data_IF_543165995042
#
_entry.id   IF_543165995042
#
_cell.length_a   1.000
_cell.length_b   1.000
_cell.length_c   1.000
_cell.angle_alpha   90.00
_cell.angle_beta   90.00
_cell.angle_gamma   90.00
#
_symmetry.space_group_name_H-M   'P 1'
#
loop_
_entity.id
_entity.type
_entity.pdbx_description
1 polymer ?
#
# COMPACT_ATOMS: atom_id res chain seq x y z
N UNK A 1 -33.47 -29.23 -23.46
CA UNK A 1 -33.28 -27.63 -23.29
C UNK A 1 -33.03 -27.44 -25.12
N UNK A 2 -33.90 -26.62 -25.31
CA UNK A 2 -33.80 -25.94 -26.78
C UNK A 2 -32.56 -25.03 -26.67
N UNK A 3 -31.61 -24.94 -27.68
CA UNK A 3 -30.29 -24.48 -26.97
C UNK A 3 -30.51 -22.56 -26.94
N UNK A 4 -31.72 -21.90 -27.36
CA UNK A 4 -32.36 -20.59 -27.21
C UNK A 4 -32.87 -20.15 -25.49
N UNK A 5 -33.41 -21.59 -25.44
CA UNK A 5 -33.67 -21.18 -23.60
C UNK A 5 -32.32 -21.40 -22.77
N UNK A 6 -31.42 -22.27 -23.24
CA UNK A 6 -30.08 -22.36 -22.12
C UNK A 6 -29.31 -20.72 -22.29
N UNK A 7 -29.68 -20.10 -23.41
CA UNK A 7 -28.69 -18.91 -23.50
C UNK A 7 -29.61 -17.95 -23.05
N UNK A 8 -30.99 -17.65 -22.76
CA UNK A 8 -32.08 -16.48 -21.93
C UNK A 8 -31.51 -16.93 -20.72
N UNK A 9 -31.49 -18.16 -20.16
CA UNK A 9 -30.73 -18.02 -18.64
C UNK A 9 -29.73 -17.93 -18.42
N UNK A 10 -28.38 -17.73 -19.08
CA UNK A 10 -27.34 -17.29 -18.74
C UNK A 10 -27.65 -15.77 -18.38
N UNK A 11 -27.19 -15.52 -17.10
CA UNK A 11 -26.86 -14.43 -16.29
C UNK A 11 -25.20 -14.49 -16.15
N UNK A 12 -24.30 -13.63 -16.76
CA UNK A 12 -23.22 -12.87 -16.34
C UNK A 12 -22.99 -12.01 -15.06
N UNK A 13 -24.24 -11.73 -14.79
CA UNK A 13 -23.96 -10.62 -13.46
C UNK A 13 -24.29 -9.05 -13.90
N UNK A 14 -24.21 -8.32 -13.16
CA UNK A 14 -24.01 -6.90 -13.15
C UNK A 14 -22.87 -6.06 -13.80
N UNK A 15 -23.32 -5.35 -14.42
CA UNK A 15 -22.15 -4.47 -15.12
C UNK A 15 -21.11 -3.68 -14.59
N UNK A 16 -21.00 -3.35 -12.62
CA UNK A 16 -21.11 -3.05 -11.35
C UNK A 16 -20.64 -4.44 -10.53
N UNK A 17 -19.14 -4.82 -10.50
CA UNK A 17 -18.26 -5.72 -9.56
C UNK A 17 -18.86 -5.69 -8.29
N UNK A 18 -18.72 -4.23 -7.52
CA UNK A 18 -18.88 -4.24 -6.74
C UNK A 18 -20.44 -4.57 -5.93
N UNK A 19 -21.38 -4.50 -6.81
CA UNK A 19 -22.81 -4.80 -6.27
C UNK A 19 -23.07 -5.87 -6.28
N UNK A 20 -22.38 -6.97 -6.63
CA UNK A 20 -22.29 -8.41 -6.78
C UNK A 20 -21.60 -9.49 -5.79
N UNK A 21 -20.64 -9.50 -5.02
CA UNK A 21 -19.62 -9.23 -4.77
C UNK A 21 -19.77 -11.21 -4.11
N UNK A 22 -21.42 -11.49 -3.78
CA UNK A 22 -21.67 -12.43 -3.40
C UNK A 22 -21.72 -13.56 -4.11
N UNK A 23 -21.56 -13.62 -5.32
CA UNK A 23 -22.30 -14.34 -6.40
C UNK A 23 -20.97 -14.37 -7.31
N UNK A 24 -20.08 -13.41 -7.65
CA UNK A 24 -18.92 -13.14 -8.56
C UNK A 24 -18.24 -14.29 -8.48
N UNK A 25 -17.35 -14.98 -7.64
CA UNK A 25 -17.06 -16.58 -7.87
C UNK A 25 -17.86 -17.66 -8.78
N UNK A 26 -19.03 -17.41 -8.65
CA UNK A 26 -20.02 -18.21 -9.23
C UNK A 26 -20.04 -18.83 -10.64
N UNK A 27 -19.57 -16.99 -11.69
CA UNK A 27 -19.79 -17.06 -13.08
C UNK A 27 -18.44 -16.87 -13.29
N UNK A 28 -17.55 -16.32 -12.12
CA UNK A 28 -16.15 -15.45 -12.60
C UNK A 28 -15.60 -17.04 -13.42
N UNK A 29 -15.08 -16.41 -14.99
CA UNK A 29 -13.80 -17.80 -15.11
C UNK A 29 -12.56 -17.06 -15.17
N UNK A 30 -11.99 -18.32 -14.04
CA UNK A 30 -10.42 -17.97 -14.03
C UNK A 30 -9.49 -17.61 -15.15
N UNK A 31 -8.80 -16.74 -15.37
CA UNK A 31 -8.27 -16.42 -16.27
C UNK A 31 -6.65 -16.69 -16.04
N UNK A 32 -5.70 -16.77 -17.21
CA UNK A 32 -4.14 -16.70 -16.89
C UNK A 32 -3.81 -15.65 -16.42
N UNK A 33 -4.47 -14.55 -16.04
CA UNK A 33 -3.92 -13.35 -15.57
C UNK A 33 -4.43 -13.23 -13.90
N UNK A 34 -5.22 -13.92 -13.58
CA UNK A 34 -5.85 -14.73 -12.29
C UNK A 34 -5.00 -15.26 -11.77
N UNK A 35 -4.60 -16.64 -11.92
CA UNK A 35 -3.73 -17.67 -12.18
C UNK A 35 -2.37 -17.07 -11.34
N UNK A 36 -1.90 -16.42 -12.49
CA UNK A 36 -0.74 -15.83 -11.96
C UNK A 36 -0.31 -14.57 -10.76
N UNK A 37 -1.68 -13.45 -10.62
CA UNK A 37 -1.73 -12.91 -9.34
C UNK A 37 -1.98 -13.97 -8.32
N UNK A 38 -2.43 -15.12 -8.19
CA UNK A 38 -2.87 -15.71 -6.90
C UNK A 38 -1.75 -16.78 -6.91
N UNK A 39 -0.47 -16.95 -7.42
CA UNK A 39 0.54 -17.64 -7.13
C UNK A 39 1.58 -16.71 -7.37
N UNK A 40 1.68 -15.05 -7.30
CA UNK A 40 2.26 -14.11 -7.03
C UNK A 40 3.48 -13.67 -7.90
N UNK A 41 2.92 -14.19 -8.67
CA UNK A 41 4.39 -14.07 -9.97
C UNK A 41 3.79 -12.84 -10.84
N UNK A 42 2.76 -11.95 -10.76
CA UNK A 42 2.38 -10.36 -11.10
C UNK A 42 1.90 -10.05 -9.90
N UNK A 43 2.93 -8.36 -9.95
CA UNK A 43 2.44 -7.39 -9.27
C UNK A 43 1.46 -6.40 -9.75
N UNK A 44 1.83 -5.92 -10.77
CA UNK A 44 0.94 -4.81 -11.59
C UNK A 44 -0.19 -5.30 -12.37
N UNK A 45 -1.40 -5.36 -12.34
CA UNK A 45 -2.49 -5.88 -13.18
C UNK A 45 -3.04 -4.49 -13.93
N UNK A 46 -2.66 -4.13 -15.17
CA UNK A 46 -3.15 -3.24 -16.13
C UNK A 46 -4.42 -3.56 -16.69
N UNK A 47 -5.36 -2.64 -16.84
CA UNK A 47 -6.30 -3.24 -17.88
C UNK A 47 -7.49 -1.66 -18.05
N UNK A 48 -8.07 -1.99 -19.22
CA UNK A 48 -9.16 -0.55 -19.44
C UNK A 48 -10.10 -0.54 -18.46
N UNK A 49 -10.99 0.60 -18.66
CA UNK A 49 -12.26 0.29 -17.86
C UNK A 49 -13.25 -0.50 -18.10
N UNK A 50 -13.46 -1.22 -16.92
CA UNK A 50 -14.34 -2.60 -17.44
C UNK A 50 -13.81 -3.64 -17.61
N UNK A 51 -12.46 -3.52 -17.77
CA UNK A 51 -11.35 -5.19 -17.93
C UNK A 51 -11.37 -6.38 -16.99
N UNK A 52 -12.27 -5.87 -15.40
CA UNK A 52 -12.57 -6.41 -14.25
C UNK A 52 -11.56 -6.52 -13.27
N UNK A 53 -10.72 -5.45 -13.39
CA UNK A 53 -9.84 -5.43 -12.34
C UNK A 53 -10.06 -4.95 -10.93
N UNK A 54 -11.23 -4.77 -10.78
CA UNK A 54 -11.93 -4.49 -9.32
C UNK A 54 -12.88 -5.89 -9.00
N UNK A 55 -13.08 -6.93 -9.90
CA UNK A 55 -13.60 -8.08 -9.63
C UNK A 55 -12.21 -9.09 -9.27
N UNK A 56 -11.22 -8.68 -9.83
CA UNK A 56 -9.87 -9.12 -9.55
C UNK A 56 -9.55 -9.21 -7.95
N UNK A 57 -9.55 -7.82 -7.67
CA UNK A 57 -9.40 -7.48 -6.25
C UNK A 57 -10.57 -7.74 -5.30
N UNK A 58 -11.89 -7.89 -5.35
CA UNK A 58 -12.22 -8.49 -4.75
C UNK A 58 -12.44 -10.03 -4.52
N UNK A 59 -11.55 -10.99 -5.87
CA UNK A 59 -11.61 -11.96 -5.28
C UNK A 59 -10.86 -12.64 -4.58
N UNK A 60 -9.72 -11.59 -4.58
CA UNK A 60 -7.97 -11.72 -3.87
C UNK A 60 -8.96 -11.97 -2.84
N UNK A 61 -10.05 -10.76 -1.77
CA UNK A 61 -10.38 -10.59 -0.64
C UNK A 61 -11.23 -11.81 -0.41
N UNK A 62 -12.12 -12.74 -1.08
CA UNK A 62 -12.46 -13.42 -0.64
C UNK A 62 -11.73 -14.78 -0.65
N UNK A 63 -10.51 -15.04 -1.14
CA UNK A 63 -9.79 -16.04 -0.82
C UNK A 63 -8.29 -15.77 0.06
N UNK A 64 -8.77 -14.37 1.03
CA UNK A 64 -7.73 -14.21 2.00
C UNK A 64 -7.53 -15.33 2.64
N UNK A 65 -8.30 -15.85 3.34
CA UNK A 65 -8.11 -17.38 4.25
C UNK A 65 -7.27 -18.52 3.59
N UNK A 66 -7.39 -18.54 1.80
CA UNK A 66 -7.10 -19.90 1.40
C UNK A 66 -5.51 -19.53 1.26
N UNK A 67 -5.39 -17.65 0.89
CA UNK A 67 -3.85 -17.47 1.10
C UNK A 67 -2.85 -17.20 2.50
N UNK A 68 -4.31 -17.18 3.52
CA UNK A 68 -3.41 -17.14 4.85
C UNK A 68 -2.73 -18.64 5.13
N UNK A 69 -3.81 -19.70 4.89
CA UNK A 69 -3.04 -21.08 5.00
C UNK A 69 -2.06 -21.31 4.35
N UNK A 70 -1.87 -20.83 2.86
CA UNK A 70 -0.30 -20.65 2.53
C UNK A 70 0.31 -19.32 2.97
N UNK A 71 0.45 -19.45 3.85
CA UNK A 71 1.76 -18.12 4.66
C UNK A 71 1.09 -16.72 3.81
N UNK A 72 0.24 -16.28 3.37
CA UNK A 72 0.35 -14.82 2.53
C UNK A 72 -0.68 -14.01 3.35
N UNK A 73 -0.68 -13.02 3.75
CA UNK A 73 -1.26 -11.99 4.46
C UNK A 73 -1.54 -10.97 3.44
N UNK A 74 -3.03 -10.75 3.20
CA UNK A 74 -3.00 -9.94 2.39
C UNK A 74 -4.32 -8.24 3.01
N UNK A 75 -3.80 -7.79 2.62
CA UNK A 75 -3.83 -6.13 3.22
C UNK A 75 -4.31 -4.91 2.15
N UNK A 76 -5.39 -4.44 2.47
CA UNK A 76 -6.40 -3.64 1.33
C UNK A 76 -5.71 -1.92 1.79
N UNK A 77 -5.37 -0.79 0.63
CA UNK A 77 -4.36 0.08 1.10
C UNK A 77 -5.61 1.17 0.54
N UNK A 78 -7.06 0.63 0.69
CA UNK A 78 -8.08 1.18 -0.11
C UNK A 78 -9.32 1.02 -0.46
N UNK A 79 -10.97 1.20 0.01
CA UNK A 79 -11.89 1.11 -0.08
C UNK A 79 -12.42 0.23 -1.37
N UNK A 80 -12.79 -1.13 -1.49
CA UNK A 80 -12.75 -1.78 -2.41
C UNK A 80 -14.82 -0.95 -3.08
N UNK A 81 -15.06 -0.59 -1.80
CA UNK A 81 -16.57 0.23 -2.21
C UNK A 81 -16.34 1.16 -1.89
N UNK A 82 -17.53 1.88 -2.59
CA UNK A 82 -17.73 3.60 -1.81
C UNK A 82 -16.42 4.26 -2.39
N UNK A 83 -16.32 5.33 -1.62
CA UNK A 83 -15.86 6.26 -1.86
C UNK A 83 -14.03 6.14 -1.66
N UNK A 84 -12.63 6.56 -2.88
CA UNK A 84 -11.62 6.34 -2.67
C UNK A 84 -11.16 7.27 -1.41
N UNK A 85 -10.34 6.55 -0.77
CA UNK A 85 -9.44 6.72 0.30
C UNK A 85 -8.51 7.78 -0.07
N UNK A 86 -7.61 7.96 -1.31
CA UNK A 86 -6.97 8.28 -1.83
C UNK A 86 -7.47 10.10 -2.47
N UNK A 87 -8.89 10.25 -2.36
CA UNK A 87 -9.67 11.88 -2.32
C UNK A 87 -8.81 12.96 -1.91
N UNK A 88 -8.68 12.50 -0.53
CA UNK A 88 -7.77 13.02 0.47
C UNK A 88 -6.86 14.03 -0.11
N UNK A 89 -6.15 12.93 -1.11
CA UNK A 89 -4.73 13.44 -1.25
C UNK A 89 -5.20 14.67 -2.87
N UNK A 90 -6.17 14.41 -3.17
CA UNK A 90 -6.65 16.03 -3.64
C UNK A 90 -7.36 17.32 -3.38
N UNK A 91 -7.47 17.46 -2.08
CA UNK A 91 -7.38 18.90 -1.47
C UNK A 91 -6.23 18.87 -0.82
N UNK A 92 -5.56 18.24 -0.26
CA UNK A 92 -4.50 18.97 0.23
C UNK A 92 -3.20 18.28 -0.40
N UNK A 93 -2.46 18.50 -2.18
CA UNK A 93 -1.81 17.69 -2.70
C UNK A 93 -0.29 17.75 -1.71
N UNK A 94 0.53 16.56 -2.51
CA UNK A 94 1.95 16.35 -1.59
C UNK A 94 2.85 17.20 -3.05
N UNK A 95 3.18 18.12 -2.45
CA UNK A 95 3.87 19.18 -3.20
C UNK A 95 5.21 18.92 -4.30
N UNK A 96 5.81 17.32 -3.99
CA UNK A 96 6.85 17.08 -4.56
C UNK A 96 6.41 15.64 -5.26
N UNK A 97 7.53 15.00 -5.98
CA UNK A 97 7.42 13.43 -6.19
C UNK A 97 8.09 12.96 -5.05
N UNK A 98 9.43 13.55 -4.50
CA UNK A 98 9.71 12.48 -2.67
C UNK A 98 8.87 12.77 -1.72
N UNK A 99 8.12 14.05 -1.64
CA UNK A 99 6.62 13.86 -0.79
C UNK A 99 6.05 12.58 -0.79
N UNK A 100 5.52 12.51 -1.90
CA UNK A 100 4.81 11.01 -2.56
C UNK A 100 5.56 10.18 -2.14
N UNK A 101 6.90 9.48 -2.75
CA UNK A 101 7.31 8.43 -1.96
C UNK A 101 7.71 8.26 -0.84
N UNK A 102 7.99 9.22 0.13
CA UNK A 102 7.76 9.24 1.76
C UNK A 102 6.28 8.76 2.31
N UNK A 103 5.26 9.66 1.77
CA UNK A 103 4.00 9.30 1.91
C UNK A 103 3.65 7.70 1.79
N UNK A 104 4.23 7.51 0.27
CA UNK A 104 3.74 5.77 0.12
C UNK A 104 4.23 4.49 0.68
N UNK A 105 5.75 5.04 1.37
CA UNK A 105 6.58 4.04 2.13
C UNK A 105 5.62 4.12 3.29
N UNK A 106 5.34 5.46 3.98
CA UNK A 106 5.02 5.43 5.43
C UNK A 106 3.37 5.05 5.94
N UNK A 107 2.44 5.07 4.42
CA UNK A 107 1.44 4.61 4.43
C UNK A 107 1.16 3.10 4.23
N UNK A 108 2.35 2.57 3.48
CA UNK A 108 2.29 1.09 2.87
C UNK A 108 3.26 0.56 4.78
N UNK A 109 3.98 1.20 5.27
CA UNK A 109 4.62 0.39 6.20
C UNK A 109 3.49 0.04 7.83
N UNK A 110 2.57 1.35 7.36
CA UNK A 110 1.78 1.47 8.28
C UNK A 110 0.65 0.67 8.30
N UNK A 111 0.04 0.20 6.94
CA UNK A 111 -0.98 -1.04 6.91
C UNK A 111 -0.56 -2.14 7.19
N UNK A 112 0.70 -2.64 6.74
CA UNK A 112 1.47 -3.76 7.05
C UNK A 112 1.80 -3.86 8.80
N UNK A 113 1.99 -3.18 9.31
CA UNK A 113 1.54 -3.00 10.77
C UNK A 113 0.64 -3.05 11.63
N UNK A 114 -0.26 -2.52 10.83
CA UNK A 114 -2.43 -2.66 11.46
C UNK A 114 -1.97 -4.48 11.18
N UNK A 115 -1.54 -4.76 10.16
CA UNK A 115 -1.94 -6.67 9.44
C UNK A 115 -1.23 -7.38 10.48
N UNK A 116 -0.04 -7.23 10.52
CA UNK A 116 1.08 -7.93 11.41
C UNK A 116 0.29 -8.30 12.67
N UNK A 117 -0.04 -7.07 13.41
CA UNK A 117 -0.32 -7.04 14.77
C UNK A 117 -1.73 -7.77 14.61
N UNK A 118 -2.31 -7.29 13.95
CA UNK A 118 -3.95 -8.17 13.50
C UNK A 118 -4.04 -9.64 14.21
N UNK A 119 -2.66 -10.59 13.50
CA UNK A 119 -2.50 -11.71 13.01
C UNK A 119 -1.56 -11.90 14.71
N UNK A 120 -1.10 -11.18 15.61
CA UNK A 120 -0.34 -11.63 16.36
C UNK A 120 0.82 -12.06 15.85
N UNK A 121 1.20 -11.40 14.90
CA UNK A 121 2.85 -11.41 14.28
C UNK A 121 3.69 -10.70 14.48
N UNK A 122 4.49 -11.03 15.49
CA UNK A 122 5.25 -10.06 16.28
C UNK A 122 6.77 -10.65 16.55
N UNK A 123 7.90 -9.44 16.99
CA UNK A 123 9.11 -9.79 17.48
C UNK A 123 9.84 -8.88 17.95
N UNK A 124 11.12 -8.88 18.04
CA UNK A 124 12.22 -8.17 18.43
C UNK A 124 12.22 -6.45 17.84
N UNK A 125 12.24 -6.89 16.50
CA UNK A 125 12.06 -6.19 15.50
C UNK A 125 10.94 -5.50 15.10
N UNK A 126 9.79 -6.07 14.74
CA UNK A 126 8.43 -5.84 14.90
C UNK A 126 8.13 -5.35 15.63
N UNK A 127 8.19 -5.69 17.06
CA UNK A 127 8.11 -4.74 18.55
C UNK A 127 8.75 -3.18 18.38
N UNK A 128 9.67 -2.67 17.77
CA UNK A 128 10.62 -1.63 17.88
C UNK A 128 10.01 -0.55 16.43
N UNK A 129 9.51 -1.34 15.14
CA UNK A 129 8.68 -0.74 14.40
C UNK A 129 7.29 -0.44 14.82
N UNK A 130 6.67 -1.30 15.32
CA UNK A 130 5.28 -1.10 16.06
C UNK A 130 5.31 0.29 16.90
N UNK A 131 6.43 0.02 18.09
CA UNK A 131 6.03 1.28 18.74
C UNK A 131 6.75 2.84 17.79
N UNK A 132 7.62 2.79 17.09
CA UNK A 132 8.06 3.88 16.45
C UNK A 132 6.36 4.64 15.76
N UNK A 133 5.82 3.38 14.96
CA UNK A 133 4.72 4.01 14.65
C UNK A 133 3.49 4.33 15.52
N UNK A 134 3.23 3.58 16.75
CA UNK A 134 2.44 4.27 17.57
C UNK A 134 2.98 5.86 18.23
N UNK A 135 4.34 6.07 18.75
CA UNK A 135 4.71 7.11 18.64
C UNK A 135 5.00 7.93 17.22
N UNK A 136 4.43 8.33 16.41
CA UNK A 136 3.99 8.65 15.30
C UNK A 136 2.92 9.10 15.26
N UNK A 137 1.82 8.25 15.72
CA UNK A 137 0.18 8.26 15.61
C UNK A 137 -0.13 7.67 13.99
N UNK A 138 0.78 6.63 13.91
CA UNK A 138 0.13 6.11 12.69
C UNK A 138 -0.44 4.23 12.95
N UNK A 139 -0.21 4.01 14.31
CA UNK A 139 -0.20 2.58 14.63
C UNK A 139 -1.51 2.89 15.45
N UNK A 140 -2.98 2.83 15.40
CA UNK A 140 -4.01 3.07 16.17
C UNK A 140 -4.31 2.07 16.88
N UNK A 141 -5.35 1.53 17.45
CA UNK A 141 -6.33 0.23 17.82
C UNK A 141 -7.25 0.06 16.69
N UNK A 142 -7.81 0.81 16.23
CA UNK A 142 -8.89 0.88 14.95
C UNK A 142 -8.29 1.52 13.73
N UNK A 143 -8.03 1.11 12.61
CA UNK A 143 -7.91 1.32 11.48
C UNK A 143 -9.13 1.88 10.84
N UNK A 144 -8.64 3.42 10.62
CA UNK A 144 -9.15 3.87 9.74
C UNK A 144 -7.95 4.32 8.18
N UNK A 145 -8.64 3.74 7.01
CA UNK A 145 -7.55 3.94 5.84
C UNK A 145 -7.64 5.70 5.92
N UNK A 146 -8.66 6.27 5.84
CA UNK A 146 -8.38 7.92 5.37
C UNK A 146 -7.95 8.66 6.32
N UNK A 147 -7.60 8.42 7.79
CA UNK A 147 -7.50 8.64 8.58
C UNK A 147 -6.28 8.49 8.80
N UNK A 148 -5.43 7.35 8.82
CA UNK A 148 -4.40 6.80 8.26
C UNK A 148 -3.29 7.24 7.01
N UNK A 149 -4.04 7.69 5.89
CA UNK A 149 -3.28 8.39 4.75
C UNK A 149 -3.10 10.17 5.30
N UNK A 150 -3.99 10.44 5.86
CA UNK A 150 -3.72 12.13 6.34
C UNK A 150 -2.75 11.54 7.49
N UNK A 151 -2.46 11.11 8.09
CA UNK A 151 -1.55 10.94 9.41
C UNK A 151 -0.52 10.76 8.63
N UNK A 152 -0.59 9.33 7.22
CA UNK A 152 1.19 9.10 7.15
C UNK A 152 1.43 10.77 6.26
N UNK A 153 0.78 11.22 5.52
CA UNK A 153 0.92 12.55 4.74
C UNK A 153 1.47 13.60 6.17
N UNK A 154 0.89 13.84 6.84
CA UNK A 154 1.27 15.00 8.15
C UNK A 154 2.79 14.26 8.25
N UNK A 155 2.76 13.43 8.63
CA UNK A 155 4.28 12.72 8.93
C UNK A 155 5.31 12.76 7.75
N UNK A 156 4.88 12.27 6.87
CA UNK A 156 6.08 12.92 5.57
C UNK A 156 6.43 14.31 5.42
N UNK A 157 5.42 14.81 5.23
CA UNK A 157 5.76 16.48 5.06
C UNK A 157 6.55 16.97 5.98
N UNK A 158 6.46 16.92 7.93
CA UNK A 158 7.06 17.13 9.00
C UNK A 158 8.89 16.79 8.68
N UNK A 159 8.74 15.34 8.23
CA UNK A 159 10.01 14.98 7.93
C UNK A 159 10.81 15.59 6.60
N UNK A 160 10.28 15.60 6.17
CA UNK A 160 10.94 16.41 4.91
C UNK A 160 10.92 18.34 5.59
N UNK A 161 10.50 18.46 5.83
CA UNK A 161 10.43 20.21 6.38
C UNK A 161 11.68 20.23 7.33
N UNK A 162 12.04 19.24 8.39
CA UNK A 162 12.81 19.56 9.30
C UNK A 162 14.41 18.86 8.39
N UNK A 163 14.12 18.08 7.86
CA UNK A 163 15.34 17.66 7.06
C UNK A 163 16.02 19.47 6.06
N UNK A 164 14.80 19.82 5.32
CA UNK A 164 15.25 21.27 4.64
C UNK A 164 15.48 22.12 5.31
N UNK A 165 15.32 22.73 6.56
CA UNK A 165 15.46 23.30 7.90
C UNK A 165 17.10 22.79 8.02
N UNK A 166 17.23 21.81 8.14
CA UNK A 166 18.83 21.50 8.65
C UNK A 166 19.46 21.44 7.62
N UNK A 167 19.66 21.03 6.33
CA UNK A 167 19.78 21.64 5.12
C UNK A 167 20.20 22.94 4.74
N UNK A 168 19.67 23.76 5.42
CA UNK A 168 19.76 25.16 5.44
C UNK A 168 20.71 25.67 6.21
N UNK A 169 20.45 25.03 7.71
CA UNK A 169 21.40 25.33 8.89
C UNK A 169 22.71 24.45 9.00
N UNK A 170 22.94 23.26 8.61
CA UNK A 170 24.43 22.60 8.39
C UNK A 170 24.65 23.38 7.25
N UNK A 171 25.13 24.07 7.06
CA UNK A 171 26.07 25.19 6.25
C UNK A 171 26.43 25.91 7.60
N UNK A 172 26.17 25.65 9.40
CA UNK A 172 27.20 25.79 10.16
C UNK A 172 27.79 24.50 10.80
N UNK A 173 29.02 24.65 10.97
CA UNK A 173 29.99 23.72 11.10
C UNK A 173 30.04 22.43 12.64
N UNK A 174 28.84 22.41 13.35
CA UNK A 174 28.65 21.78 14.26
C UNK A 174 27.88 20.00 13.96
N UNK A 175 26.81 19.93 12.92
CA UNK A 175 26.23 19.22 12.94
C UNK A 175 25.80 17.97 13.18
N UNK A 176 24.80 17.85 14.00
CA UNK A 176 24.04 16.43 13.72
C UNK A 176 22.55 16.29 13.49
N UNK A 177 22.45 16.41 11.80
CA UNK A 177 21.43 16.49 11.52
C UNK A 177 20.23 15.20 11.64
N UNK A 178 18.79 15.43 12.73
CA UNK A 178 17.98 14.91 12.71
C UNK A 178 16.61 14.51 12.29
N UNK A 179 16.51 14.89 11.43
CA UNK A 179 15.05 15.01 10.34
C UNK A 179 14.37 13.35 11.21
N UNK A 180 14.25 13.41 11.73
CA UNK A 180 13.00 12.90 13.28
C UNK A 180 12.04 13.52 13.27
N UNK A 181 10.56 12.24 13.64
CA UNK A 181 9.88 12.32 14.61
C UNK A 181 9.14 11.15 15.02
N UNK A 182 9.12 11.04 16.32
CA UNK A 182 9.45 9.95 17.38
C UNK A 182 10.36 9.56 17.50
N UNK A 183 10.25 7.88 16.71
CA UNK A 183 11.67 7.27 16.86
C UNK A 183 11.55 6.72 15.36
N UNK A 184 11.25 7.63 13.82
CA UNK A 184 11.53 7.61 12.59
C UNK A 184 12.39 8.41 11.84
N UNK A 185 13.38 8.01 10.89
CA UNK A 185 14.21 9.24 10.57
C UNK A 185 13.90 8.81 9.26
N UNK A 186 14.45 10.42 8.29
CA UNK A 186 14.24 10.14 6.94
C UNK A 186 15.34 9.63 6.13
N UNK A 187 16.29 9.91 7.22
CA UNK A 187 18.05 9.34 6.67
C UNK A 187 18.19 7.81 7.56
N UNK A 188 19.62 7.25 7.45
CA UNK A 188 19.92 5.97 8.04
C UNK A 188 20.45 6.83 9.12
N UNK A 189 19.87 6.42 10.50
CA UNK A 189 20.47 7.11 11.33
C UNK A 189 21.70 6.38 12.18
N UNK A 190 22.44 7.17 12.89
CA UNK A 190 23.89 7.05 13.05
C UNK A 190 23.77 5.48 14.42
N UNK A 191 24.79 4.80 14.60
CA UNK A 191 24.78 3.97 15.50
C UNK A 191 24.37 4.30 16.74
N UNK A 192 24.39 5.52 17.51
CA UNK A 192 23.77 5.89 18.59
C UNK A 192 22.52 5.96 18.61
N UNK A 193 22.07 7.08 17.26
CA UNK A 193 20.90 7.32 17.26
C UNK A 193 19.56 5.60 16.95
N UNK A 194 20.54 4.85 16.36
CA UNK A 194 19.86 3.43 16.34
C UNK A 194 20.05 2.76 17.63
N UNK A 195 20.50 2.80 18.39
CA UNK A 195 20.86 2.02 19.97
C UNK A 195 19.86 2.94 20.78
N UNK A 196 19.31 4.27 20.44
CA UNK A 196 18.20 5.06 20.97
C UNK A 196 17.04 4.83 20.51
N UNK A 197 16.46 3.71 19.49
CA UNK A 197 15.70 3.21 18.92
C UNK A 197 14.79 4.07 18.04
N UNK A 198 15.92 4.81 16.97
CA UNK A 198 15.41 5.66 15.96
C UNK A 198 15.75 4.47 14.94
N UNK A 199 14.88 4.56 13.49
CA UNK A 199 14.88 3.75 12.91
C UNK A 199 14.49 4.49 11.18
N UNK A 200 15.07 4.39 10.48
CA UNK A 200 14.64 4.99 8.86
C UNK A 200 13.65 4.14 8.41
N UNK A 201 13.21 4.67 7.46
CA UNK A 201 11.79 4.15 7.35
C UNK A 201 12.21 2.08 6.62
N UNK A 202 13.49 2.56 5.66
CA UNK A 202 13.79 1.65 4.87
C UNK A 202 14.41 0.55 5.78
N UNK A 203 14.69 0.69 7.02
CA UNK A 203 15.30 0.32 8.24
C UNK A 203 14.05 -0.30 8.97
N UNK A 204 13.61 -0.19 8.97
CA UNK A 204 11.38 -0.87 9.50
C UNK A 204 11.44 -1.46 8.28
N UNK A 205 11.25 -0.72 7.08
CA UNK A 205 10.42 -1.87 6.40
C UNK A 205 11.56 -3.35 6.18
N UNK A 206 12.86 -3.30 6.59
CA UNK A 206 13.66 -4.23 6.86
C UNK A 206 13.35 -5.56 7.96
N UNK A 207 13.49 -4.51 9.21
CA UNK A 207 12.67 -5.26 10.54
C UNK A 207 11.59 -6.07 9.73
N UNK A 208 10.78 -5.71 9.34
CA UNK A 208 9.40 -6.32 9.12
C UNK A 208 9.61 -7.46 8.11
N UNK A 209 10.48 -7.11 7.07
CA UNK A 209 10.32 -7.92 5.94
C UNK A 209 11.18 -9.15 6.62
N UNK A 210 12.25 -9.31 7.76
CA UNK A 210 12.71 -10.43 8.71
C UNK A 210 11.61 -10.99 8.95
N UNK A 211 11.13 -10.21 10.05
CA UNK A 211 10.20 -10.89 11.18
C UNK A 211 8.64 -11.51 10.70
N UNK A 212 8.71 -11.24 9.01
CA UNK A 212 7.58 -11.82 8.36
C UNK A 212 8.21 -13.36 7.61
N UNK A 213 9.33 -13.26 6.94
CA UNK A 213 10.22 -14.51 6.64
C UNK A 213 10.57 -15.59 7.72
N UNK A 214 11.18 -15.17 9.40
CA UNK A 214 10.96 -15.86 10.26
C UNK A 214 9.78 -16.08 10.72
N UNK A 215 8.88 -15.96 10.43
CA UNK A 215 7.66 -16.66 11.16
C UNK A 215 6.64 -17.23 9.73
N UNK A 216 7.27 -17.72 8.74
CA UNK A 216 6.49 -18.11 7.33
C UNK A 216 5.69 -17.55 6.74
N UNK A 217 5.64 -16.46 6.73
CA UNK A 217 4.31 -15.45 6.60
C UNK A 217 5.51 -14.81 4.93
N UNK A 218 4.49 -13.90 4.38
CA UNK A 218 4.69 -13.20 3.12
C UNK A 218 3.20 -11.97 3.07
N UNK A 219 3.68 -10.79 2.96
CA UNK A 219 2.53 -9.72 2.67
C UNK A 219 2.14 -9.41 1.43
N UNK A 220 0.91 -9.48 1.26
CA UNK A 220 0.58 -8.52 -0.29
C UNK A 220 -0.72 -7.08 -0.24
N UNK A 221 0.25 -5.99 -0.05
CA UNK A 221 -0.37 -4.95 -0.13
C UNK A 221 -1.34 -4.22 -1.68
N UNK A 222 -2.96 -4.33 -1.48
CA UNK A 222 -3.15 -4.23 -2.67
C UNK A 222 -3.68 -2.54 -2.74
N UNK A 223 -3.09 -2.34 -3.61
CA UNK A 223 -3.70 -0.68 -4.07
C UNK A 223 -4.36 -0.64 -5.57
N UNK A 224 -5.49 -0.17 -5.30
CA UNK A 224 -6.17 -0.09 -6.47
C UNK A 224 -6.78 1.32 -6.37
N UNK A 225 -7.64 1.78 -7.74
CA UNK A 225 -8.54 2.94 -7.69
C UNK A 225 -8.02 4.55 -7.39
N UNK A 226 -6.33 4.35 -7.66
CA UNK A 226 -5.67 5.62 -7.32
C UNK A 226 -6.21 6.49 -8.68
N UNK A 227 -6.66 6.49 -9.87
CA UNK A 227 -7.33 6.85 -10.86
C UNK A 227 -8.30 7.45 -10.85
N UNK A 228 -9.14 6.97 -10.24
CA UNK A 228 -10.46 7.95 -9.67
C UNK A 228 -10.33 9.08 -8.51
N UNK A 229 -9.12 8.83 -7.68
CA UNK A 229 -9.13 9.83 -6.72
C UNK A 229 -8.16 10.70 -7.43
N UNK A 230 -7.19 11.02 -8.71
CA UNK A 230 -6.72 12.35 -9.33
C UNK A 230 -7.58 12.37 -10.37
N UNK A 231 -8.89 12.13 -10.65
CA UNK A 231 -9.31 12.37 -12.07
C UNK A 231 -9.67 14.03 -12.17
N UNK A 232 -9.52 14.78 -11.70
CA UNK A 232 -9.48 16.22 -12.10
C UNK A 232 -8.17 16.71 -12.16
N UNK A 233 -7.23 15.64 -11.84
CA UNK A 233 -5.95 16.39 -12.08
C UNK A 233 -5.16 15.41 -12.50
N UNK A 234 -4.77 15.28 -13.88
CA UNK A 234 -3.75 14.37 -14.77
C UNK A 234 -2.22 14.86 -14.48
N UNK A 235 -1.77 16.23 -13.56
CA UNK A 235 -0.34 16.25 -13.28
C UNK A 235 -0.26 15.79 -12.12
N UNK A 236 -1.19 15.54 -10.96
CA UNK A 236 -1.25 15.09 -9.62
C UNK A 236 -1.20 13.49 -10.01
N UNK A 237 -2.07 13.18 -10.61
CA UNK A 237 -2.96 11.23 -11.04
C UNK A 237 -1.14 10.94 -11.53
N UNK A 238 -0.27 11.75 -12.38
CA UNK A 238 0.88 10.91 -12.76
C UNK A 238 2.17 11.41 -12.16
N UNK A 239 2.21 12.04 -11.31
CA UNK A 239 3.47 12.54 -10.27
C UNK A 239 2.99 11.43 -9.32
N UNK A 240 1.59 11.02 -8.85
CA UNK A 240 0.96 10.09 -7.58
C UNK A 240 1.85 8.92 -8.04
N UNK A 241 1.47 8.65 -9.45
CA UNK A 241 1.54 6.91 -9.90
C UNK A 241 3.08 6.63 -10.16
N UNK A 242 3.59 7.87 -10.97
CA UNK A 242 5.32 7.58 -11.07
C UNK A 242 5.95 7.26 -9.62
N UNK A 243 6.03 8.14 -8.53
CA UNK A 243 6.12 8.01 -7.11
C UNK A 243 5.91 6.99 -6.72
N UNK A 244 4.39 6.06 -7.15
CA UNK A 244 4.00 4.96 -6.62
C UNK A 244 5.07 3.80 -7.16
N UNK A 245 5.21 3.72 -8.58
CA UNK A 245 5.76 2.74 -9.18
C UNK A 245 8.00 2.92 -8.62
N UNK A 246 8.07 3.70 -8.37
CA UNK A 246 9.64 4.11 -8.03
C UNK A 246 9.14 3.24 -6.23
N UNK A 247 8.33 4.09 -5.94
CA UNK A 247 8.40 3.04 -4.14
C UNK A 247 7.93 1.45 -4.33
N UNK A 248 7.13 0.84 -4.87
CA UNK A 248 7.24 0.06 -5.73
C UNK A 248 8.73 -0.95 -6.10
N UNK A 249 9.35 -0.16 -6.91
CA UNK A 249 10.42 -0.64 -6.88
C UNK A 249 12.00 -0.50 -6.03
N UNK A 250 11.82 0.16 -4.71
CA UNK A 250 12.27 -0.14 -3.58
C UNK A 250 12.15 -1.51 -2.90
N UNK A 251 10.79 -1.71 -2.92
CA UNK A 251 9.72 -3.07 -1.93
C UNK A 251 10.11 -4.41 -3.58
N UNK A 252 10.84 -4.31 -4.46
CA UNK A 252 11.41 -5.18 -5.04
C UNK A 252 12.48 -5.81 -4.24
N UNK A 253 13.26 -5.12 -3.68
CA UNK A 253 14.30 -6.06 -2.72
C UNK A 253 14.08 -6.29 -1.32
N UNK A 254 12.51 -6.53 -1.14
CA UNK A 254 11.85 -7.53 -0.23
C UNK A 254 11.38 -8.83 -0.56
N UNK A 255 11.73 -9.88 0.40
CA UNK A 255 10.63 -11.18 -0.21
C UNK A 255 9.56 -11.61 0.48
N UNK A 256 9.63 -10.70 1.52
CA UNK A 256 8.26 -11.07 2.44
C UNK A 256 7.45 -9.81 2.37
N UNK A 257 7.61 -9.22 1.47
CA UNK A 257 6.52 -7.74 0.69
C UNK A 257 6.39 -8.05 -0.57
N UNK A 258 4.98 -7.76 -0.76
CA UNK A 258 5.01 -7.64 -2.50
C UNK A 258 3.28 -6.55 -2.58
N UNK A 259 4.01 -5.93 -2.96
CA UNK A 259 2.85 -4.59 -3.59
C UNK A 259 1.88 -4.99 -5.35
N UNK A 260 0.68 -5.12 -4.77
CA UNK A 260 -0.31 -5.26 -5.74
C UNK A 260 -0.70 -4.60 -6.32
N UNK A 261 -0.44 -3.63 -7.15
CA UNK A 261 -0.77 -2.51 -7.89
C UNK A 261 -2.01 -2.84 -9.22
N UNK A 262 -3.50 -2.04 -8.67
CA UNK A 262 -4.37 -2.16 -10.35
C UNK A 262 -4.23 -0.74 -10.77
N UNK A 263 -3.75 -0.71 -12.34
CA UNK A 263 -3.80 0.50 -12.94
C UNK A 263 -4.70 0.41 -13.63
N UNK A 264 -4.93 1.30 -14.78
CA UNK A 264 -5.77 1.60 -15.87
C UNK A 264 -4.54 1.59 -16.94
N UNK A 265 -5.03 1.08 -18.32
CA UNK A 265 -4.09 1.13 -19.17
C UNK A 265 -3.88 2.66 -19.92
N UNK A 266 -4.86 3.36 -20.04
CA UNK A 266 -5.39 4.73 -20.58
C UNK A 266 -4.63 5.70 -19.89
N UNK A 267 -3.95 5.60 -18.04
CA UNK A 267 -3.02 6.27 -18.25
C UNK A 267 -1.73 6.67 -18.40
N UNK A 268 -1.04 5.60 -19.28
CA UNK A 268 0.02 5.55 -20.25
C UNK A 268 0.16 5.92 -21.33
N UNK A 269 -1.26 6.66 -22.44
CA UNK A 269 -1.27 6.36 -23.58
C UNK A 269 -2.29 8.18 -23.26
N UNK A 270 -1.79 8.51 -22.66
CA UNK A 270 -2.68 10.36 -22.39
C UNK A 270 -1.09 11.36 -22.36
#
# INVERSE_FOLDING_TARGET
MEKLQLLRELNFGSQVAEDEVARLQEYFVQTDQWSRIERGEIDIVRGEKGAGKSALYLLLDKIREELFDRGVLTVSAENPRGATVFRDLVSDPPTTEREFIILWKIYIISLIAHQMRGYGIDGGDANVVFGALEDAGLLEREINLAGLLRSAQNVARRLLGISAIEAELSLDPSGTPTGIIGRISLSEPSPELRSAGINSIDGMLTKFNNTLRDSGYTIWVLLDRLDVAFADSHDLEANAIRALIRTYSDFQSFDGISLKIFLREDIWKR
#
